data_IF_229585712554
#
_entry.id   IF_229585712554
#
_cell.length_a   1.000
_cell.length_b   1.000
_cell.length_c   1.000
_cell.angle_alpha   90.00
_cell.angle_beta   90.00
_cell.angle_gamma   90.00
#
_symmetry.space_group_name_H-M   'P 1'
#
loop_
_entity.id
_entity.type
_entity.pdbx_description
1 polymer ?
#
# COMPACT_ATOMS: atom_id res chain seq x y z
N UNK A 1 21.88 6.31 -67.11
CA UNK A 1 21.18 6.85 -65.94
C UNK A 1 20.74 8.16 -66.09
N UNK A 2 19.24 8.52 -66.45
CA UNK A 2 19.50 9.81 -66.44
C UNK A 2 19.46 10.87 -64.67
N UNK A 3 19.98 12.21 -65.09
CA UNK A 3 20.29 12.90 -63.55
C UNK A 3 19.00 12.65 -62.85
N UNK A 4 17.88 13.00 -63.31
CA UNK A 4 16.57 13.23 -62.40
C UNK A 4 16.41 11.94 -61.60
N UNK A 5 16.82 10.71 -61.87
CA UNK A 5 16.56 9.18 -61.16
C UNK A 5 17.85 9.23 -60.26
N UNK A 6 19.11 9.98 -60.25
CA UNK A 6 19.81 10.27 -59.06
C UNK A 6 19.90 10.88 -58.03
N UNK A 7 18.90 12.35 -58.55
CA UNK A 7 18.41 13.12 -57.58
C UNK A 7 17.68 12.20 -56.68
N UNK A 8 16.37 11.65 -57.78
CA UNK A 8 15.50 10.94 -56.56
C UNK A 8 15.85 9.93 -56.23
N UNK A 9 16.99 8.94 -55.70
CA UNK A 9 17.62 7.95 -55.09
C UNK A 9 18.27 8.88 -53.84
N UNK A 10 19.29 10.34 -53.99
CA UNK A 10 19.54 10.77 -53.12
C UNK A 10 18.34 11.46 -51.86
N UNK A 11 17.52 11.82 -52.75
CA UNK A 11 16.33 12.58 -52.13
C UNK A 11 15.77 11.38 -51.25
N UNK A 12 15.28 9.82 -51.76
CA UNK A 12 15.00 8.94 -51.06
C UNK A 12 16.01 8.25 -49.65
N UNK A 13 16.90 8.58 -50.05
CA UNK A 13 18.71 8.11 -49.02
C UNK A 13 18.43 9.06 -47.76
N UNK A 14 18.45 10.01 -48.18
CA UNK A 14 18.08 11.16 -46.82
C UNK A 14 16.72 11.18 -46.19
N UNK A 15 15.76 11.12 -46.75
CA UNK A 15 14.20 10.53 -46.00
C UNK A 15 14.55 9.34 -45.08
N UNK A 16 15.01 8.39 -45.66
CA UNK A 16 15.58 6.82 -45.35
C UNK A 16 16.38 7.10 -43.30
N UNK A 17 17.55 8.02 -44.05
CA UNK A 17 18.83 8.36 -42.80
C UNK A 17 17.61 9.04 -41.49
N UNK A 18 16.85 10.01 -41.62
CA UNK A 18 16.13 11.33 -40.91
C UNK A 18 15.18 10.31 -40.26
N UNK A 19 14.10 9.03 -40.53
CA UNK A 19 13.70 8.18 -40.12
C UNK A 19 14.48 6.90 -39.01
N UNK A 20 15.58 6.81 -39.67
CA UNK A 20 16.60 6.04 -38.77
C UNK A 20 16.98 6.68 -37.69
N UNK A 21 16.93 8.06 -37.56
CA UNK A 21 17.47 8.58 -36.62
C UNK A 21 16.69 8.45 -35.66
N UNK A 22 15.05 9.14 -36.36
CA UNK A 22 14.04 9.55 -35.42
C UNK A 22 13.55 8.16 -34.89
N UNK A 23 14.03 6.93 -34.99
CA UNK A 23 13.41 5.80 -34.31
C UNK A 23 14.51 5.30 -33.57
N UNK A 24 15.67 5.56 -34.18
CA UNK A 24 16.43 5.60 -33.25
C UNK A 24 16.77 6.13 -31.53
N UNK A 25 16.11 7.46 -31.79
CA UNK A 25 16.01 8.58 -30.65
C UNK A 25 14.13 7.91 -29.70
N UNK A 26 13.37 7.46 -30.64
CA UNK A 26 12.42 6.78 -30.08
C UNK A 26 12.35 5.88 -29.44
N UNK A 27 13.08 4.42 -30.36
CA UNK A 27 13.40 3.35 -29.18
C UNK A 27 14.25 3.01 -28.14
N UNK A 28 15.00 4.27 -27.51
CA UNK A 28 15.66 4.74 -26.37
C UNK A 28 14.46 4.19 -25.06
N UNK A 29 13.37 5.01 -25.82
CA UNK A 29 12.43 5.18 -24.54
C UNK A 29 11.84 3.99 -24.13
N UNK A 30 11.39 3.19 -25.08
CA UNK A 30 10.90 2.11 -25.23
C UNK A 30 11.14 0.94 -24.07
N UNK A 31 12.51 0.78 -24.05
CA UNK A 31 13.39 -0.28 -23.23
C UNK A 31 13.20 -0.03 -21.66
N UNK A 32 13.09 1.25 -21.32
CA UNK A 32 12.67 1.79 -20.04
C UNK A 32 11.36 1.83 -19.34
N UNK A 33 10.53 1.37 -20.27
CA UNK A 33 9.08 1.51 -20.13
C UNK A 33 8.69 -0.21 -20.34
N UNK A 34 9.25 -0.93 -21.07
CA UNK A 34 8.81 -2.42 -21.10
C UNK A 34 9.48 -3.50 -20.27
N UNK A 35 10.54 -2.97 -19.39
CA UNK A 35 10.74 -3.67 -18.13
C UNK A 35 10.35 -3.41 -16.55
N UNK A 36 9.38 -2.01 -16.64
CA UNK A 36 8.88 -1.44 -15.49
C UNK A 36 7.37 -2.05 -15.56
N UNK A 37 6.99 -2.92 -16.72
CA UNK A 37 5.58 -3.15 -17.21
C UNK A 37 5.63 -5.09 -16.43
N UNK A 38 6.56 -5.42 -16.87
CA UNK A 38 7.13 -7.33 -16.16
C UNK A 38 7.69 -7.08 -15.21
N UNK A 39 7.46 -6.23 -14.07
CA UNK A 39 8.54 -6.15 -12.40
C UNK A 39 7.29 -5.87 -12.19
N UNK A 40 5.46 -5.19 -12.46
CA UNK A 40 4.52 -5.00 -12.02
C UNK A 40 3.92 -6.75 -11.64
N UNK A 41 4.76 -7.40 -11.19
CA UNK A 41 3.71 -8.67 -10.78
C UNK A 41 2.77 -8.25 -9.37
N UNK A 42 2.11 -7.83 -9.43
CA UNK A 42 0.83 -7.56 -8.73
C UNK A 42 1.23 -7.56 -7.27
N UNK A 43 2.11 -5.93 -7.05
CA UNK A 43 2.38 -5.54 -5.66
C UNK A 43 0.78 -4.60 -4.97
N UNK A 44 0.38 -5.32 -4.35
CA UNK A 44 -0.82 -4.51 -3.68
C UNK A 44 -0.49 -3.05 -2.80
N UNK A 45 -1.07 -2.35 -3.04
CA UNK A 45 -0.35 -0.81 -2.17
C UNK A 45 -1.02 -1.14 -0.59
N UNK A 46 -0.06 -1.38 0.26
CA UNK A 46 -0.52 -1.46 1.75
C UNK A 46 -0.54 -0.15 2.61
N UNK A 47 -0.83 0.24 3.55
CA UNK A 47 0.01 1.41 4.18
C UNK A 47 -0.03 0.69 5.52
N UNK A 48 0.91 1.80 5.67
CA UNK A 48 2.48 0.72 6.91
C UNK A 48 2.77 2.17 7.82
N UNK A 49 3.21 1.86 8.92
CA UNK A 49 2.94 3.14 10.21
C UNK A 49 4.62 3.21 9.33
N UNK A 50 5.02 4.48 9.66
CA UNK A 50 5.88 5.35 9.67
C UNK A 50 6.31 5.45 11.00
N UNK A 51 5.70 6.02 12.11
CA UNK A 51 6.25 5.74 13.71
C UNK A 51 5.28 5.15 14.20
N UNK A 52 5.50 4.28 15.52
CA UNK A 52 4.80 3.81 16.58
C UNK A 52 3.37 4.68 16.77
N UNK A 53 2.52 4.68 16.40
CA UNK A 53 0.73 4.24 16.88
C UNK A 53 0.33 4.02 17.84
N UNK A 54 0.20 4.86 19.36
CA UNK A 54 -0.57 4.34 20.32
C UNK A 54 -1.66 4.63 20.51
N UNK A 55 -2.32 3.53 20.72
CA UNK A 55 -3.76 3.07 21.55
C UNK A 55 -4.56 4.25 22.05
N UNK A 56 -5.54 4.39 21.17
CA UNK A 56 -6.69 5.39 21.58
C UNK A 56 -6.31 6.97 21.04
N UNK A 57 -5.25 7.09 20.38
CA UNK A 57 -4.62 8.18 19.42
C UNK A 57 -5.09 8.40 18.34
N UNK A 58 -5.65 9.58 17.53
CA UNK A 58 -6.21 9.72 16.49
C UNK A 58 -4.84 9.06 15.49
N UNK A 59 -4.98 8.63 14.54
CA UNK A 59 -4.03 8.22 13.38
C UNK A 59 -3.97 9.78 12.54
N UNK A 60 -2.64 10.01 12.33
CA UNK A 60 -2.53 11.51 11.70
C UNK A 60 -1.88 10.97 10.16
N UNK A 61 -2.14 11.75 9.04
CA UNK A 61 -1.62 11.23 7.86
C UNK A 61 0.04 11.27 8.15
N UNK A 62 1.11 11.85 9.04
CA UNK A 62 2.27 11.56 8.92
C UNK A 62 3.22 10.40 9.54
N UNK A 63 1.73 9.68 10.35
CA UNK A 63 2.22 8.52 10.41
C UNK A 63 2.28 7.18 9.44
N UNK A 64 1.89 7.66 8.21
CA UNK A 64 1.05 6.50 7.45
C UNK A 64 2.12 6.60 6.54
N UNK A 65 2.30 5.93 5.39
CA UNK A 65 2.58 5.46 4.23
C UNK A 65 1.84 4.58 2.94
N UNK A 66 2.45 4.31 1.94
CA UNK A 66 1.86 3.55 1.36
C UNK A 66 2.97 2.57 0.77
N UNK A 67 2.70 1.39 0.59
CA UNK A 67 4.13 0.41 0.60
C UNK A 67 3.92 -0.55 -0.21
N UNK A 68 4.51 -0.96 -1.68
CA UNK A 68 4.10 -2.32 -2.42
C UNK A 68 4.40 -3.19 -1.91
N UNK A 69 3.74 -4.29 -1.18
CA UNK A 69 3.90 -5.89 -0.74
C UNK A 69 3.72 -6.69 -1.92
N UNK A 70 4.42 -7.92 -1.85
CA UNK A 70 4.05 -9.01 -2.96
C UNK A 70 2.52 -9.93 -2.27
N UNK A 71 1.97 -9.79 -1.08
CA UNK A 71 1.17 -10.03 -0.88
C UNK A 71 0.09 -9.18 0.36
N UNK A 72 -0.96 -8.80 0.30
CA UNK A 72 -1.97 -7.88 1.04
C UNK A 72 -2.22 -8.91 2.06
N UNK A 73 -1.46 -8.47 3.31
CA UNK A 73 -2.53 -8.97 5.18
C UNK A 73 -3.96 -8.41 4.37
N UNK A 74 -4.22 -9.79 5.38
CA UNK A 74 -5.61 -10.12 5.05
C UNK A 74 -5.96 -8.51 5.73
N UNK A 75 -7.45 -7.38 5.25
CA UNK A 75 -7.76 -6.79 6.20
C UNK A 75 -7.17 -5.36 6.69
N UNK A 76 -5.86 -5.14 5.72
CA UNK A 76 -4.91 -4.12 5.32
C UNK A 76 -5.48 -3.39 4.66
N UNK A 77 -5.46 -1.87 4.68
CA UNK A 77 -5.49 -0.87 4.49
C UNK A 77 -5.29 0.12 2.88
N UNK A 78 -5.25 0.25 2.31
CA UNK A 78 -4.50 0.14 0.66
C UNK A 78 -4.27 1.93 0.72
N UNK A 79 -5.54 2.84 0.89
CA UNK A 79 -5.68 4.51 0.85
C UNK A 79 -5.17 5.08 2.87
N UNK A 80 -4.47 5.52 2.55
CA UNK A 80 -4.13 6.67 3.71
C UNK A 80 -5.64 7.41 4.08
N UNK A 81 -6.79 7.45 3.31
CA UNK A 81 -7.98 8.39 4.28
C UNK A 81 -8.53 7.23 4.40
N UNK A 82 -8.60 6.47 4.34
CA UNK A 82 -9.38 5.34 5.07
C UNK A 82 -8.75 5.10 6.85
N UNK A 83 -7.85 5.38 7.07
CA UNK A 83 -7.08 5.33 7.89
C UNK A 83 -7.12 6.49 9.00
N UNK A 84 -7.03 7.83 8.45
CA UNK A 84 -6.89 9.36 8.88
C UNK A 84 -8.08 9.23 10.09
N UNK A 85 -7.89 10.21 11.45
CA UNK A 85 -8.83 10.12 12.13
C UNK A 85 -9.10 8.93 13.13
N UNK A 86 -9.10 7.94 12.37
CA UNK A 86 -9.75 6.40 13.31
C UNK A 86 -8.43 6.58 14.61
N UNK A 87 -8.86 6.00 15.78
CA UNK A 87 -8.37 5.37 17.08
C UNK A 87 -8.12 4.11 17.03
N UNK A 88 -6.81 3.56 17.02
CA UNK A 88 -6.70 2.09 17.14
C UNK A 88 -7.03 1.86 18.62
N UNK A 89 -7.16 0.56 18.88
CA UNK A 89 -7.71 -0.20 20.43
C UNK A 89 -6.00 -0.73 20.90
N UNK A 90 -5.52 -0.92 19.87
CA UNK A 90 -4.09 -1.03 20.25
C UNK A 90 -3.24 -0.70 19.59
N UNK A 91 -1.55 -0.87 20.14
CA UNK A 91 -0.91 -0.12 19.80
C UNK A 91 -0.26 -0.69 18.09
N UNK A 92 0.17 0.32 16.90
CA UNK A 92 0.08 -0.21 16.01
C UNK A 92 2.30 0.08 16.08
N UNK A 93 2.75 -0.82 16.15
CA UNK A 93 4.54 -0.88 15.69
C UNK A 93 4.97 -0.13 14.81
N UNK A 94 5.81 0.66 14.31
CA UNK A 94 6.71 0.86 12.96
C UNK A 94 6.81 0.06 12.43
N UNK A 95 6.80 0.59 10.98
CA UNK A 95 6.79 -0.85 9.69
C UNK A 95 5.61 -1.42 9.64
N UNK A 96 4.75 -1.72 10.47
CA UNK A 96 3.77 -2.81 10.15
C UNK A 96 2.39 -2.04 9.37
N UNK A 97 1.90 -3.28 8.63
CA UNK A 97 0.64 -3.06 7.98
C UNK A 97 -0.17 -2.58 8.73
N UNK A 98 -1.00 -1.07 8.87
CA UNK A 98 -2.31 -0.82 9.13
C UNK A 98 -3.50 -1.64 8.25
N UNK A 99 -3.97 -2.38 9.98
CA UNK A 99 -5.22 -3.44 9.51
C UNK A 99 -6.28 -3.06 10.67
N UNK A 100 -7.85 -3.22 9.89
CA UNK A 100 -8.92 -2.91 10.54
C UNK A 100 -9.01 -4.31 11.66
N UNK A 101 -8.13 -4.98 12.18
CA UNK A 101 -7.74 -5.66 13.06
C UNK A 101 -7.72 -4.74 14.75
N UNK A 102 -6.81 -3.94 14.30
CA UNK A 102 -6.50 -2.87 15.15
C UNK A 102 -7.60 -1.77 15.77
N UNK A 103 -8.39 -1.57 15.14
CA UNK A 103 -9.87 -0.51 14.74
C UNK A 103 -10.65 -1.55 15.62
N UNK A 104 -11.29 -2.83 14.74
CA UNK A 104 -12.41 -3.50 15.27
C UNK A 104 -12.34 -3.89 17.15
N UNK A 105 -13.16 -3.87 17.57
CA UNK A 105 -13.80 -4.49 18.87
C UNK A 105 -13.51 -5.38 18.87
N UNK A 106 -12.37 -6.50 19.83
CA UNK A 106 -12.46 -8.18 19.66
C UNK A 106 -14.06 -8.38 20.52
N UNK A 107 -13.59 -9.37 19.80
CA UNK A 107 -15.43 -10.46 20.45
C UNK A 107 -15.54 -10.08 21.84
N UNK A 108 -14.81 -10.68 22.93
CA UNK A 108 -15.47 -9.95 24.19
C UNK A 108 -16.01 -8.86 24.71
N UNK A 109 -15.65 -7.65 24.05
CA UNK A 109 -15.78 -6.67 24.10
C UNK A 109 -17.20 -6.54 23.36
N UNK A 110 -17.27 -6.96 22.52
CA UNK A 110 -18.74 -6.83 21.50
C UNK A 110 -20.03 -7.65 22.22
N UNK A 111 -19.49 -8.52 23.29
CA UNK A 111 -20.50 -9.73 23.81
C UNK A 111 -21.12 -8.79 25.24
N UNK A 112 -20.33 -7.35 25.64
CA UNK A 112 -21.46 -6.86 26.80
C UNK A 112 -22.59 -6.23 26.50
N UNK A 113 -23.70 -6.82 26.78
CA UNK A 113 -25.10 -6.04 26.64
C UNK A 113 -25.47 -4.83 26.63
N UNK A 114 -26.46 -3.95 26.37
CA UNK A 114 -26.93 -2.76 26.43
C UNK A 114 -27.21 -2.37 27.89
N UNK A 115 -26.71 -1.29 28.69
CA UNK A 115 -26.19 -1.00 30.08
C UNK A 115 -25.66 -2.25 30.98
N UNK A 116 -25.00 -2.94 30.71
CA UNK A 116 -23.95 -3.76 31.35
C UNK A 116 -22.32 -3.04 31.38
N UNK A 117 -21.86 -2.88 32.43
CA UNK A 117 -20.42 -2.67 32.17
C UNK A 117 -19.26 -3.85 32.90
N UNK A 118 -18.33 -4.03 31.72
CA UNK A 118 -17.65 -5.00 32.20
C UNK A 118 -16.63 -4.54 32.88
N UNK A 119 -15.91 -5.46 33.76
CA UNK A 119 -14.86 -5.12 34.77
C UNK A 119 -13.77 -6.21 34.81
N UNK A 120 -12.07 -5.82 34.84
CA UNK A 120 -11.26 -6.79 34.75
C UNK A 120 -10.94 -7.03 36.24
N UNK A 121 -11.27 -8.78 36.21
CA UNK A 121 -10.53 -8.96 37.65
C UNK A 121 -9.97 -10.39 37.56
N UNK A 122 -8.85 -9.89 38.59
CA UNK A 122 -7.42 -10.64 38.31
C UNK A 122 -8.18 -11.68 39.40
N UNK A 123 -7.24 -13.33 38.77
CA UNK A 123 -8.19 -14.21 39.24
C UNK A 123 -6.91 -14.59 40.16
N UNK A 124 -6.54 -15.27 41.38
CA UNK A 124 -5.74 -15.86 42.24
C UNK A 124 -6.31 -17.21 42.93
N UNK A 125 -5.81 -17.82 43.51
CA UNK A 125 -5.78 -18.85 44.79
C UNK A 125 -6.93 -18.52 45.72
N UNK A 126 -6.33 -17.31 45.93
CA UNK A 126 -6.80 -16.61 47.47
C UNK A 126 -8.30 -16.05 46.95
N UNK A 127 -8.44 -15.90 45.73
CA UNK A 127 -9.80 -14.60 45.25
C UNK A 127 -10.73 -16.08 44.77
N UNK A 128 -10.58 -16.98 44.26
CA UNK A 128 -11.52 -17.91 43.69
C UNK A 128 -12.59 -18.17 44.87
N UNK A 129 -12.75 -18.38 46.12
CA UNK A 129 -14.13 -18.18 46.82
C UNK A 129 -15.06 -17.49 46.87
N UNK A 130 -14.95 -16.22 46.57
CA UNK A 130 -15.82 -14.96 46.75
C UNK A 130 -16.77 -14.92 45.70
N UNK A 131 -16.59 -15.39 44.28
CA UNK A 131 -17.23 -15.15 43.10
C UNK A 131 -18.32 -16.03 43.12
N UNK A 132 -19.24 -15.64 43.76
CA UNK A 132 -20.46 -16.20 43.80
C UNK A 132 -21.51 -14.48 42.68
N UNK A 133 -21.66 -14.85 41.23
CA UNK A 133 -22.31 -14.44 40.28
C UNK A 133 -23.77 -14.56 40.91
#
# INVERSE_FOLDING_TARGET
MSGKTKIFALLLLGIGLIFMVMAFLSGQNVKKVGEAIKTELERFPVVVSTVEIQFGKPVTPEMLKVEKFAIAPSGAFTDIGDVIGKKPLFNIGKGLPVTNQYFESGAVAAEVREGYRAFALRLDENNVATAKI
#
